data_IF_223663688332
#
_entry.id   IF_223663688332
#
_cell.length_a   1.000
_cell.length_b   1.000
_cell.length_c   1.000
_cell.angle_alpha   90.00
_cell.angle_beta   90.00
_cell.angle_gamma   90.00
#
_symmetry.space_group_name_H-M   'P 1'
#
loop_
_entity.id
_entity.type
_entity.pdbx_description
1 polymer ?
#
# COMPACT_ATOMS: atom_id res chain seq x y z
N UNK A 1 -49.26 -55.85 13.11
CA UNK A 1 -49.15 -54.18 12.84
C UNK A 1 -47.87 -53.56 13.86
N UNK A 2 -46.72 -53.67 13.05
CA UNK A 2 -45.73 -53.09 13.44
C UNK A 2 -45.72 -51.53 13.02
N UNK A 3 -46.06 -50.63 14.04
CA UNK A 3 -45.60 -48.94 13.47
C UNK A 3 -44.22 -48.64 13.28
N UNK A 4 -43.62 -48.15 12.32
CA UNK A 4 -42.46 -47.43 11.87
C UNK A 4 -42.40 -46.52 11.82
N UNK A 5 -41.61 -45.55 13.06
CA UNK A 5 -41.45 -43.87 13.49
C UNK A 5 -40.28 -43.98 11.86
N UNK A 6 -40.46 -43.03 11.45
CA UNK A 6 -39.26 -41.99 11.03
C UNK A 6 -38.35 -41.34 11.90
N UNK A 7 -37.38 -41.86 11.44
CA UNK A 7 -35.84 -40.65 12.45
C UNK A 7 -35.86 -39.70 11.79
N UNK A 8 -36.77 -38.25 11.87
CA UNK A 8 -36.42 -37.31 11.45
C UNK A 8 -34.60 -36.46 11.18
N UNK A 9 -33.66 -36.66 10.60
CA UNK A 9 -32.44 -36.36 11.30
C UNK A 9 -32.23 -34.78 10.52
N UNK A 10 -32.64 -34.33 11.78
CA UNK A 10 -32.14 -32.19 11.45
C UNK A 10 -30.74 -32.13 11.40
N UNK A 11 -30.35 -31.74 9.56
CA UNK A 11 -28.70 -31.28 9.67
C UNK A 11 -28.91 -29.85 9.79
N UNK A 12 -27.91 -29.79 11.17
CA UNK A 12 -27.25 -28.39 11.73
C UNK A 12 -26.42 -27.95 10.49
N UNK A 13 -26.27 -27.08 10.17
CA UNK A 13 -25.92 -26.48 8.69
C UNK A 13 -25.32 -25.20 9.84
N UNK A 14 -23.87 -25.04 9.91
CA UNK A 14 -22.72 -24.17 10.77
C UNK A 14 -23.10 -23.36 9.87
N UNK A 15 -23.01 -21.64 10.45
CA UNK A 15 -22.60 -20.93 9.07
C UNK A 15 -21.14 -20.67 9.62
N UNK A 16 -20.20 -20.97 8.11
CA UNK A 16 -19.06 -20.48 8.02
C UNK A 16 -18.88 -18.97 8.31
N UNK A 17 -18.28 -19.12 9.35
CA UNK A 17 -17.37 -17.42 9.53
C UNK A 17 -16.41 -17.10 8.64
N UNK A 18 -16.89 -16.33 8.04
CA UNK A 18 -15.65 -15.52 6.59
C UNK A 18 -15.02 -15.09 7.69
N UNK A 19 -13.38 -15.05 8.30
CA UNK A 19 -12.82 -14.69 8.58
C UNK A 19 -12.38 -13.66 7.35
N UNK A 20 -12.62 -12.24 7.73
CA UNK A 20 -12.60 -11.37 7.07
C UNK A 20 -11.05 -10.82 7.60
N UNK A 21 -9.83 -10.80 6.79
CA UNK A 21 -9.03 -10.61 6.71
C UNK A 21 -8.24 -8.74 7.43
N UNK A 22 -7.55 -8.60 8.45
CA UNK A 22 -7.71 -6.80 8.32
C UNK A 22 -7.22 -6.59 7.05
N UNK A 23 -7.70 -5.07 6.29
CA UNK A 23 -7.79 -4.51 4.92
C UNK A 23 -6.14 -3.93 5.46
N UNK A 24 -5.02 -4.33 4.53
CA UNK A 24 -4.27 -3.77 4.35
C UNK A 24 -4.33 -1.81 3.81
N UNK A 25 -3.82 -1.20 5.21
CA UNK A 25 -4.24 -0.15 4.85
C UNK A 25 -3.16 0.74 3.64
N UNK A 26 -2.48 0.48 3.39
CA UNK A 26 -1.72 0.33 1.82
C UNK A 26 -2.37 0.65 0.40
N UNK A 27 -3.19 -0.53 0.48
CA UNK A 27 -4.23 -0.75 -0.43
C UNK A 27 -4.31 0.30 -1.04
N UNK A 28 -5.62 1.32 -0.96
CA UNK A 28 -5.83 2.05 -1.79
C UNK A 28 -4.69 3.13 -2.28
N UNK A 29 -3.79 3.28 -1.84
CA UNK A 29 -2.84 4.13 -2.41
C UNK A 29 -1.68 3.24 -3.60
N UNK A 30 -1.57 1.96 -3.63
CA UNK A 30 -0.96 0.67 -4.32
C UNK A 30 -1.65 0.71 -5.37
N UNK A 31 -3.15 0.50 -4.81
CA UNK A 31 -4.41 0.42 -6.34
C UNK A 31 -4.18 1.80 -7.22
N UNK A 32 -4.05 3.22 -6.59
CA UNK A 32 -4.05 4.28 -7.08
C UNK A 32 -2.97 4.43 -8.16
N UNK A 33 -1.46 3.56 -7.70
CA UNK A 33 -0.24 3.81 -8.33
C UNK A 33 -0.22 2.65 -9.74
N UNK A 34 -1.07 1.98 -9.37
CA UNK A 34 -1.03 0.98 -10.42
C UNK A 34 0.34 0.14 -10.43
N UNK A 35 0.85 0.02 -12.21
CA UNK A 35 1.72 -0.66 -12.63
C UNK A 35 2.99 0.41 -12.60
N UNK A 36 2.69 1.75 -12.49
CA UNK A 36 2.79 2.72 -12.88
C UNK A 36 3.97 3.17 -14.15
N UNK A 37 2.91 3.16 -15.19
CA UNK A 37 3.78 3.02 -16.77
C UNK A 37 3.55 4.47 -17.17
N UNK A 38 5.17 4.47 -17.96
CA UNK A 38 5.73 5.61 -18.44
C UNK A 38 6.27 5.41 -19.52
N UNK A 39 6.41 6.46 -20.49
CA UNK A 39 7.29 6.72 -21.37
C UNK A 39 8.96 7.26 -20.87
N UNK A 40 9.36 8.01 -19.85
CA UNK A 40 9.90 8.89 -20.12
C UNK A 40 9.96 9.10 -18.32
N UNK A 41 11.36 9.69 -17.54
CA UNK A 41 11.66 9.86 -16.45
C UNK A 41 11.40 10.96 -15.84
N UNK A 42 10.52 11.74 -16.53
CA UNK A 42 9.62 13.37 -16.54
C UNK A 42 8.48 12.79 -15.96
N UNK A 43 7.87 12.16 -15.95
CA UNK A 43 6.63 11.19 -15.67
C UNK A 43 6.47 11.08 -14.66
N UNK A 44 7.97 10.32 -14.40
CA UNK A 44 7.56 9.46 -12.34
C UNK A 44 8.19 10.67 -11.62
N UNK A 45 7.39 10.16 -10.45
CA UNK A 45 7.26 11.21 -9.31
C UNK A 45 7.53 9.88 -8.00
N UNK A 46 7.74 10.94 -7.08
CA UNK A 46 8.01 10.09 -5.94
C UNK A 46 6.71 10.87 -4.78
N UNK A 47 6.07 9.62 -4.05
CA UNK A 47 5.13 10.02 -2.82
C UNK A 47 5.56 9.66 -1.45
N UNK A 48 5.61 10.27 -0.08
CA UNK A 48 6.46 10.02 1.05
C UNK A 48 5.05 9.42 1.73
N UNK A 49 5.31 8.57 2.27
CA UNK A 49 4.05 7.46 2.74
C UNK A 49 4.58 7.35 4.30
N UNK A 50 3.30 7.01 5.15
CA UNK A 50 3.41 6.99 6.69
C UNK A 50 3.70 8.32 7.31
N UNK A 51 3.99 8.03 8.89
CA UNK A 51 4.38 8.86 9.53
C UNK A 51 5.14 8.54 10.48
N UNK A 52 6.50 8.98 10.73
CA UNK A 52 7.44 8.85 11.99
C UNK A 52 7.23 9.42 13.34
N UNK A 53 7.31 8.74 14.63
CA UNK A 53 6.98 9.21 15.71
C UNK A 53 7.78 10.52 15.94
N UNK A 54 9.19 10.58 15.20
CA UNK A 54 10.09 11.83 14.97
C UNK A 54 9.61 12.80 14.02
N UNK A 55 8.61 12.63 13.33
CA UNK A 55 8.58 13.50 11.99
C UNK A 55 9.00 12.58 11.20
N UNK A 56 8.53 13.16 9.48
CA UNK A 56 9.00 12.70 8.19
C UNK A 56 8.55 11.55 7.80
N UNK A 57 8.51 10.71 6.84
CA UNK A 57 8.07 9.73 6.40
C UNK A 57 8.55 7.94 6.77
N UNK A 58 7.92 7.26 6.40
CA UNK A 58 8.49 5.94 6.74
C UNK A 58 9.35 5.73 5.49
N UNK A 59 8.73 5.94 4.33
CA UNK A 59 9.52 5.57 3.14
C UNK A 59 8.64 6.27 1.72
N UNK A 60 9.35 6.25 0.38
CA UNK A 60 8.69 6.33 -0.56
C UNK A 60 8.12 5.91 -1.36
N UNK A 61 7.30 5.95 -2.37
CA UNK A 61 6.72 5.40 -3.44
C UNK A 61 7.17 5.93 -4.56
N UNK A 62 7.25 5.26 -5.92
CA UNK A 62 7.38 5.47 -6.95
C UNK A 62 5.99 5.47 -7.90
N UNK A 63 5.45 6.77 -8.43
CA UNK A 63 4.20 6.69 -9.06
C UNK A 63 4.53 7.49 -10.91
N UNK A 64 3.42 7.12 -11.64
CA UNK A 64 3.58 8.10 -12.77
C UNK A 64 2.36 9.14 -13.40
N UNK A 65 2.88 9.90 -13.53
CA UNK A 65 1.75 11.17 -13.87
C UNK A 65 0.79 10.48 -14.82
N UNK A 66 1.12 10.20 -15.66
CA UNK A 66 0.52 9.51 -16.80
C UNK A 66 -0.53 8.73 -16.84
N UNK A 67 -0.35 7.90 -15.15
CA UNK A 67 -1.45 6.83 -15.22
C UNK A 67 -2.38 6.90 -13.42
N UNK A 68 -1.65 7.94 -13.12
CA UNK A 68 -2.29 7.93 -11.61
C UNK A 68 -2.73 9.68 -11.44
N UNK A 69 -4.14 9.89 -10.79
CA UNK A 69 -4.42 11.48 -10.17
C UNK A 69 -3.82 11.59 -9.24
N UNK A 70 -2.71 13.06 -9.07
CA UNK A 70 -1.99 13.42 -7.98
C UNK A 70 -2.90 13.66 -6.34
N UNK A 71 -4.00 14.08 -7.07
CA UNK A 71 -4.65 14.36 -6.30
C UNK A 71 -5.42 13.08 -5.03
N UNK A 72 -6.16 12.17 -6.26
CA UNK A 72 -6.36 11.52 -5.33
C UNK A 72 -5.49 10.38 -4.53
N UNK A 73 -4.37 10.62 -5.15
CA UNK A 73 -3.00 9.52 -4.70
C UNK A 73 -2.72 10.52 -2.69
N UNK A 74 -2.87 11.64 -3.13
CA UNK A 74 -2.39 12.43 -1.95
C UNK A 74 -3.56 12.47 -0.79
N UNK A 75 -4.88 12.35 -1.66
CA UNK A 75 -5.46 11.95 0.18
C UNK A 75 -5.17 10.74 0.37
N UNK A 76 -5.31 9.90 -0.50
CA UNK A 76 -4.68 8.20 -0.38
C UNK A 76 -4.33 8.22 0.91
N UNK A 77 -2.82 8.71 0.34
CA UNK A 77 -1.62 8.47 1.38
C UNK A 77 -1.37 9.72 2.78
N UNK A 78 -2.80 10.63 2.53
CA UNK A 78 -2.87 11.16 3.81
C UNK A 78 -3.97 10.62 4.89
N UNK A 79 -4.72 9.61 4.05
CA UNK A 79 -5.30 8.14 4.87
C UNK A 79 -4.80 7.35 5.66
N UNK A 80 -4.12 7.00 4.63
CA UNK A 80 -3.04 5.79 5.41
C UNK A 80 -1.66 6.46 6.66
N UNK A 81 -1.45 7.39 6.40
CA UNK A 81 -0.82 8.45 7.29
C UNK A 81 -1.22 8.37 8.66
N UNK A 82 -2.93 8.50 8.69
CA UNK A 82 -3.47 8.52 9.50
C UNK A 82 -3.82 6.99 10.27
N UNK A 83 -4.45 6.08 9.77
CA UNK A 83 -4.34 5.00 9.76
C UNK A 83 -2.95 4.12 10.54
N UNK A 84 -1.80 4.46 10.14
CA UNK A 84 -0.57 4.46 11.14
C UNK A 84 -0.17 5.15 12.00
N UNK A 85 -0.88 5.70 12.44
CA UNK A 85 -0.32 6.61 13.73
C UNK A 85 -1.69 6.15 14.77
N UNK A 86 -2.68 5.51 14.44
CA UNK A 86 -3.70 5.17 15.25
C UNK A 86 -3.55 3.77 15.50
N UNK A 87 -2.90 3.12 14.50
CA UNK A 87 -2.46 1.70 14.78
C UNK A 87 -0.86 1.57 15.75
N UNK A 88 -0.53 2.65 15.98
CA UNK A 88 0.69 2.92 16.90
C UNK A 88 0.16 2.85 18.65
N UNK A 89 0.81 1.38 19.01
CA UNK A 89 -0.06 1.20 20.45
C UNK A 89 0.84 2.79 21.33
N UNK A 90 -0.10 2.95 22.46
CA UNK A 90 0.29 3.73 23.66
C UNK A 90 1.76 3.50 24.10
N UNK A 91 3.21 4.10 24.08
CA UNK A 91 4.66 4.24 23.91
C UNK A 91 5.30 3.18 23.09
N UNK A 92 4.86 2.59 22.39
CA UNK A 92 5.64 2.20 21.34
C UNK A 92 6.22 2.94 20.00
N UNK A 93 5.55 4.42 20.40
CA UNK A 93 6.88 5.57 19.37
C UNK A 93 8.00 5.49 19.51
N UNK A 94 8.35 4.54 19.43
CA UNK A 94 9.81 4.08 19.58
C UNK A 94 10.49 4.43 17.82
N UNK A 95 10.85 5.52 17.09
CA UNK A 95 11.24 5.36 15.87
C UNK A 95 12.70 5.78 16.08
N UNK A 96 13.63 5.12 15.39
CA UNK A 96 15.38 5.01 15.20
C UNK A 96 15.90 6.50 14.43
N UNK A 97 14.67 7.61 14.31
CA UNK A 97 14.86 8.94 14.02
C UNK A 97 15.46 9.22 12.56
N UNK A 98 15.46 8.08 12.15
CA UNK A 98 16.78 8.57 10.71
C UNK A 98 15.97 8.60 9.82
N UNK A 99 16.70 10.00 8.78
CA UNK A 99 15.64 10.82 8.17
C UNK A 99 15.95 9.82 6.86
N UNK A 100 14.59 9.89 6.30
CA UNK A 100 15.03 9.00 5.25
C UNK A 100 14.37 10.23 3.96
N UNK A 101 15.70 10.06 3.30
CA UNK A 101 15.30 10.96 2.09
C UNK A 101 15.04 10.87 0.53
N UNK A 102 14.13 11.74 -0.30
CA UNK A 102 13.39 11.48 -1.00
C UNK A 102 14.74 10.82 -2.19
N UNK A 103 14.39 9.62 -2.20
CA UNK A 103 15.43 8.61 -3.65
C UNK A 103 15.33 9.04 -5.11
N UNK A 104 13.86 9.90 -5.26
CA UNK A 104 13.70 10.31 -6.82
C UNK A 104 13.00 9.06 -7.64
N UNK A 105 12.88 9.13 -8.74
CA UNK A 105 12.43 8.31 -9.39
C UNK A 105 12.55 8.19 -11.01
N UNK A 106 12.69 7.49 -11.44
CA UNK A 106 13.30 6.63 -13.02
C UNK A 106 12.11 6.10 -13.64
N UNK A 107 11.67 6.10 -14.71
CA UNK A 107 11.01 5.71 -16.18
C UNK A 107 12.17 3.92 -16.56
N UNK A 108 11.96 2.92 -15.63
CA UNK A 108 12.76 1.79 -16.49
C UNK A 108 12.01 0.63 -17.82
N UNK A 109 12.93 0.13 -18.62
CA UNK A 109 12.11 -0.93 -19.02
C UNK A 109 11.20 -2.05 -17.68
N UNK A 110 10.61 -2.52 -17.96
CA UNK A 110 9.85 -3.68 -17.27
C UNK A 110 8.95 -4.61 -17.98
N UNK A 111 9.43 -5.46 -18.59
CA UNK A 111 8.73 -6.77 -19.20
C UNK A 111 8.34 -6.12 -20.60
N UNK A 112 7.44 -5.76 -21.23
CA UNK A 112 6.86 -5.39 -22.44
C UNK A 112 7.17 -3.61 -22.46
N UNK A 113 6.77 -3.50 -21.48
CA UNK A 113 6.75 -1.46 -21.47
C UNK A 113 7.91 -1.02 -20.54
N UNK A 114 7.13 0.23 -19.74
CA UNK A 114 8.51 0.88 -19.37
C UNK A 114 7.76 1.85 -17.62
N UNK A 115 8.28 0.99 -16.79
CA UNK A 115 7.40 2.09 -15.36
C UNK A 115 8.32 2.45 -13.78
N UNK A 116 7.87 3.37 -13.32
CA UNK A 116 8.44 4.37 -12.43
C UNK A 116 8.88 3.37 -11.22
N UNK A 117 10.50 3.76 -11.25
CA UNK A 117 10.82 3.09 -9.90
C UNK A 117 11.34 3.78 -9.15
N UNK A 118 11.74 3.88 -7.90
CA UNK A 118 12.92 4.44 -6.85
C UNK A 118 14.08 4.24 -7.59
N UNK A 119 14.69 5.52 -7.61
CA UNK A 119 16.29 5.49 -7.43
C UNK A 119 16.76 5.33 -6.15
N UNK A 120 18.22 3.91 -6.52
CA UNK A 120 18.74 3.72 -5.67
C UNK A 120 20.28 5.38 -4.80
N UNK A 121 19.60 4.96 -3.50
CA UNK A 121 20.41 5.81 -3.20
C UNK A 121 22.29 5.73 -3.58
N UNK A 122 22.32 7.16 -4.28
CA UNK A 122 24.06 6.92 -4.81
C UNK A 122 24.07 7.01 -6.37
N UNK A 123 23.09 6.35 -7.09
CA UNK A 123 22.40 6.36 -8.58
C UNK A 123 22.45 7.37 -9.42
N UNK A 124 22.70 9.04 -8.61
CA UNK A 124 23.06 10.09 -9.44
C UNK A 124 23.94 9.94 -10.75
N UNK A 125 23.34 10.09 -11.83
CA UNK A 125 24.25 10.05 -13.18
C UNK A 125 25.31 11.39 -12.63
N UNK A 126 26.28 11.59 -12.99
CA UNK A 126 27.67 12.01 -12.92
C UNK A 126 27.03 13.56 -14.36
N UNK A 127 26.81 14.89 -13.35
CA UNK A 127 26.40 16.02 -14.44
C UNK A 127 28.15 15.98 -14.95
#
# INVERSE_FOLDING_TARGET
MRALLPVLAAALALPAACATEPADPLAPVTALIGDAACDDSSQCRTVAIGAKACGGPEAFLAWSTRRTDAKALEAAVAAYGRARVQDMPPGSRVSNCLFVADPGAACVPAGNGRTCVLQRAGSHPAQ
#
